data_IF_992094481769
#
_entry.id   IF_992094481769
#
_cell.length_a   1.000
_cell.length_b   1.000
_cell.length_c   1.000
_cell.angle_alpha   90.00
_cell.angle_beta   90.00
_cell.angle_gamma   90.00
#
_symmetry.space_group_name_H-M   'P 1'
#
loop_
_entity.id
_entity.type
_entity.pdbx_description
1 polymer ?
#
# COMPACT_ATOMS: atom_id res chain seq x y z
N UNK A 1 -5.18 -24.00 16.55
CA UNK A 1 -5.38 -22.05 16.07
C UNK A 1 -4.49 -21.61 14.99
N UNK A 2 -6.17 -21.16 14.36
CA UNK A 2 -6.65 -20.26 13.10
C UNK A 2 -5.87 -18.93 13.59
N UNK A 3 -4.87 -18.87 12.61
CA UNK A 3 -3.74 -17.83 12.77
C UNK A 3 -4.56 -15.91 11.65
N UNK A 4 -5.28 -15.19 12.44
CA UNK A 4 -5.91 -14.23 12.09
C UNK A 4 -4.86 -13.69 11.25
N UNK A 5 -4.06 -13.35 11.05
CA UNK A 5 -2.48 -12.84 9.95
C UNK A 5 -2.63 -13.38 8.69
N UNK A 6 -3.84 -14.73 8.52
CA UNK A 6 -3.42 -15.51 6.81
C UNK A 6 -4.50 -14.35 6.63
N UNK A 7 -5.56 -13.67 7.27
CA UNK A 7 -6.71 -12.50 6.00
C UNK A 7 -6.22 -11.81 5.58
N UNK A 8 -4.86 -10.75 5.75
CA UNK A 8 -4.51 -9.71 5.07
C UNK A 8 -3.28 -10.41 3.84
N UNK A 9 -3.55 -9.61 2.73
CA UNK A 9 -2.64 -10.34 1.85
C UNK A 9 -0.97 -9.82 2.18
N UNK A 10 -0.18 -11.42 1.89
CA UNK A 10 1.28 -11.12 2.09
C UNK A 10 2.03 -10.10 1.98
N UNK A 11 1.92 -8.91 0.62
CA UNK A 11 2.69 -8.11 0.44
C UNK A 11 2.26 -6.66 1.51
N UNK A 12 1.19 -6.79 2.16
CA UNK A 12 1.58 -6.36 3.74
C UNK A 12 2.08 -6.41 4.75
N UNK A 13 2.83 -7.44 4.25
CA UNK A 13 4.08 -7.67 5.94
C UNK A 13 5.33 -8.11 5.27
N UNK A 14 5.83 -7.89 3.93
CA UNK A 14 6.79 -8.48 3.21
C UNK A 14 8.23 -7.48 3.64
N UNK A 15 7.69 -6.27 4.18
CA UNK A 15 9.30 -5.46 4.65
C UNK A 15 9.10 -6.56 6.18
N UNK A 16 8.29 -6.73 6.72
CA UNK A 16 8.32 -7.01 8.23
C UNK A 16 9.21 -8.42 7.99
N UNK A 17 8.32 -9.23 7.52
CA UNK A 17 9.02 -10.44 6.73
C UNK A 17 10.46 -10.37 6.41
N UNK A 18 11.10 -9.54 5.86
CA UNK A 18 12.12 -9.35 4.90
C UNK A 18 13.08 -9.24 6.12
N UNK A 19 12.80 -7.89 6.80
CA UNK A 19 13.62 -7.90 8.52
C UNK A 19 13.71 -9.04 9.41
N UNK A 20 12.16 -9.56 9.80
CA UNK A 20 12.24 -10.92 10.28
C UNK A 20 13.45 -11.93 10.07
N UNK A 21 13.29 -11.93 8.85
CA UNK A 21 14.42 -13.39 7.77
C UNK A 21 15.59 -13.18 8.09
N UNK A 22 16.40 -11.64 7.68
CA UNK A 22 17.44 -11.48 8.10
C UNK A 22 17.89 -11.60 9.37
N UNK A 23 17.13 -10.96 10.53
CA UNK A 23 17.67 -11.37 11.67
C UNK A 23 17.38 -12.70 12.26
N UNK A 24 16.83 -13.69 11.94
CA UNK A 24 17.02 -14.99 12.02
C UNK A 24 17.76 -15.64 11.28
N UNK A 25 18.49 -15.11 10.06
CA UNK A 25 19.89 -16.03 9.57
C UNK A 25 21.07 -15.69 10.25
N UNK A 26 21.16 -13.78 11.05
CA UNK A 26 22.47 -13.95 11.62
C UNK A 26 22.12 -14.55 13.64
N UNK A 27 20.96 -14.63 13.44
CA UNK A 27 20.72 -16.04 14.78
C UNK A 27 20.41 -14.88 15.95
N UNK A 28 20.11 -13.83 15.75
CA UNK A 28 19.65 -12.61 16.64
C UNK A 28 18.90 -13.36 17.85
N UNK A 29 18.79 -12.65 18.99
CA UNK A 29 17.43 -12.99 19.90
C UNK A 29 16.40 -12.72 19.47
N UNK A 30 14.85 -13.69 20.17
CA UNK A 30 13.65 -13.23 19.68
C UNK A 30 13.52 -11.59 19.96
N UNK A 31 13.44 -10.91 20.51
CA UNK A 31 13.85 -9.48 20.52
C UNK A 31 14.12 -8.71 19.57
N UNK A 32 15.58 -8.97 19.20
CA UNK A 32 16.21 -8.41 17.97
C UNK A 32 15.31 -8.88 16.72
N UNK A 33 14.83 -9.73 16.68
CA UNK A 33 14.41 -9.99 15.83
C UNK A 33 12.71 -10.07 15.16
N UNK A 34 11.77 -9.63 16.59
CA UNK A 34 11.29 -8.43 16.38
C UNK A 34 11.24 -7.34 16.34
N UNK A 35 12.45 -6.03 16.48
CA UNK A 35 12.92 -5.04 16.42
C UNK A 35 13.19 -5.26 14.61
N UNK A 36 13.87 -5.72 14.40
CA UNK A 36 14.43 -6.08 13.08
C UNK A 36 13.26 -6.11 11.79
N UNK A 37 12.45 -6.48 12.17
CA UNK A 37 10.91 -6.15 11.35
C UNK A 37 10.22 -4.89 11.21
N UNK A 38 10.34 -4.35 12.35
CA UNK A 38 9.56 -3.11 12.78
C UNK A 38 10.74 -1.93 12.12
N UNK A 39 12.01 -2.00 11.96
CA UNK A 39 12.97 -1.43 11.35
C UNK A 39 12.78 -1.54 10.01
N UNK A 40 12.81 -2.34 9.11
CA UNK A 40 12.22 -2.66 8.11
C UNK A 40 11.10 -2.07 7.38
N UNK A 41 10.03 -2.14 7.98
CA UNK A 41 8.53 -1.37 7.58
C UNK A 41 8.98 -0.41 8.11
N UNK A 42 9.67 0.11 8.92
CA UNK A 42 9.91 2.10 9.36
C UNK A 42 10.55 2.66 8.22
N UNK A 43 11.97 1.63 7.74
CA UNK A 43 12.82 1.97 6.76
C UNK A 43 11.94 2.13 5.31
N UNK A 44 11.19 0.83 4.43
CA UNK A 44 10.43 0.63 3.80
C UNK A 44 9.36 2.29 3.74
N UNK A 45 8.51 2.68 4.68
CA UNK A 45 7.90 3.80 4.58
C UNK A 45 8.34 5.16 4.64
N UNK A 46 9.30 5.13 5.17
CA UNK A 46 10.63 6.23 4.75
C UNK A 46 11.02 6.34 3.09
N UNK A 47 11.41 5.23 2.83
CA UNK A 47 11.81 5.51 1.27
C UNK A 47 10.66 5.68 0.33
N UNK A 48 9.62 5.50 0.88
CA UNK A 48 8.46 5.63 0.01
C UNK A 48 7.69 7.27 0.64
N UNK A 49 7.54 7.57 1.63
CA UNK A 49 7.39 8.75 2.28
C UNK A 49 8.41 9.65 1.28
N UNK A 50 9.62 9.65 1.40
CA UNK A 50 10.91 10.63 1.06
C UNK A 50 10.30 10.50 -0.78
N UNK A 51 9.89 9.05 -1.51
CA UNK A 51 9.12 9.15 -2.77
C UNK A 51 8.39 10.11 -3.01
N UNK A 52 7.40 9.98 -2.18
CA UNK A 52 6.27 11.11 -2.38
C UNK A 52 6.14 12.08 -2.29
N UNK A 53 7.55 12.73 -1.39
CA UNK A 53 7.90 14.00 -1.04
C UNK A 53 8.50 14.75 -2.46
N UNK A 54 9.38 13.96 -2.63
CA UNK A 54 10.29 14.10 -4.03
C UNK A 54 9.30 14.35 -5.80
N UNK A 55 8.21 13.51 -5.63
CA UNK A 55 7.36 13.51 -6.41
C UNK A 55 6.32 14.69 -6.94
N UNK A 56 5.91 14.95 -5.65
CA UNK A 56 5.39 15.96 -5.00
C UNK A 56 5.32 17.36 -6.21
N UNK A 57 4.93 18.49 -6.81
CA UNK A 57 5.39 19.01 -7.45
C UNK A 57 5.26 20.47 -6.66
N UNK A 58 4.34 20.42 -5.69
CA UNK A 58 4.16 21.63 -4.92
C UNK A 58 3.55 21.02 -3.26
N UNK A 59 3.65 22.13 -2.02
CA UNK A 59 3.25 21.73 -1.07
C UNK A 59 4.29 20.03 0.09
N UNK A 60 5.59 19.85 -0.99
CA UNK A 60 6.35 18.96 -0.30
C UNK A 60 6.25 19.25 1.42
N UNK A 61 6.47 20.29 2.18
CA UNK A 61 6.66 20.47 3.58
C UNK A 61 5.29 20.43 4.36
N UNK A 62 4.25 20.17 3.47
CA UNK A 62 3.30 19.70 4.01
C UNK A 62 2.96 18.31 4.44
N UNK A 63 3.17 17.79 3.29
CA UNK A 63 3.17 16.24 2.79
C UNK A 63 4.30 15.72 3.64
N UNK A 64 5.52 16.29 4.04
CA UNK A 64 6.42 15.84 4.88
C UNK A 64 5.73 15.87 6.27
N UNK A 65 5.19 16.92 6.58
CA UNK A 65 4.71 17.05 8.58
C UNK A 65 3.52 15.89 8.36
N UNK A 66 2.61 15.43 7.06
CA UNK A 66 1.80 14.91 7.63
C UNK A 66 2.34 13.70 7.70
N UNK A 67 3.53 13.14 7.37
CA UNK A 67 4.14 11.58 7.58
C UNK A 67 5.06 11.55 9.06
N UNK A 68 5.20 12.84 9.34
CA UNK A 68 5.87 12.46 10.51
C UNK A 68 5.30 13.12 11.79
N UNK A 69 3.93 13.39 11.86
CA UNK A 69 3.26 13.86 13.01
C UNK A 69 3.40 12.25 13.91
N UNK A 70 2.99 12.38 14.65
CA UNK A 70 3.02 11.09 16.12
C UNK A 70 2.59 10.33 15.61
N UNK A 71 1.12 10.11 15.62
CA UNK A 71 0.51 9.30 15.19
C UNK A 71 1.17 8.68 14.50
N UNK A 72 1.22 9.17 13.32
CA UNK A 72 1.42 8.34 12.09
C UNK A 72 2.74 7.49 12.08
N UNK A 73 3.96 8.56 12.50
CA UNK A 73 5.10 7.79 12.90
C UNK A 73 5.10 6.70 14.05
N UNK A 74 4.29 6.62 14.99
CA UNK A 74 3.68 5.17 15.95
C UNK A 74 3.13 4.20 15.21
N UNK A 75 2.32 4.60 13.65
CA UNK A 75 2.08 3.40 13.32
C UNK A 75 3.21 2.93 12.00
N UNK A 76 3.20 3.58 11.52
CA UNK A 76 4.66 3.23 10.58
C UNK A 76 5.84 2.47 10.97
N UNK A 77 6.18 3.18 12.62
CA UNK A 77 6.84 2.44 13.75
C UNK A 77 6.37 0.68 14.14
N UNK A 78 5.31 0.30 13.90
CA UNK A 78 4.88 -0.83 14.43
C UNK A 78 5.00 -2.15 13.33
N UNK A 79 4.31 -2.81 14.12
CA UNK A 79 4.26 -4.06 12.87
C UNK A 79 2.51 -4.32 12.22
N UNK A 80 1.58 -3.07 12.94
CA UNK A 80 0.65 -2.79 11.73
C UNK A 80 0.76 -2.60 10.11
N UNK A 81 -0.61 -2.92 9.56
CA UNK A 81 -0.39 -2.57 7.73
C UNK A 81 -0.46 -1.29 7.94
N UNK A 82 -1.28 -0.46 8.61
CA UNK A 82 -1.93 0.98 8.55
C UNK A 82 -0.69 1.53 8.27
N UNK A 83 0.97 1.80 8.47
CA UNK A 83 1.56 2.58 7.61
C UNK A 83 2.31 2.60 6.65
N UNK A 84 1.86 1.45 6.32
CA UNK A 84 2.26 1.01 4.74
C UNK A 84 0.55 1.69 4.23
N UNK A 85 -0.32 1.60 4.56
CA UNK A 85 -1.61 2.20 3.94
C UNK A 85 -1.43 3.62 3.75
N UNK A 86 -0.72 4.25 4.68
CA UNK A 86 -0.44 5.82 4.37
C UNK A 86 0.64 6.03 3.47
N UNK A 87 1.67 5.78 3.38
CA UNK A 87 2.49 5.59 2.78
C UNK A 87 2.44 5.15 1.15
N UNK A 88 1.87 4.48 0.93
CA UNK A 88 0.79 4.29 0.06
C UNK A 88 -0.12 5.25 -0.70
N UNK A 89 -1.07 5.53 -0.12
CA UNK A 89 -1.76 6.44 -0.09
C UNK A 89 -1.12 8.11 -0.41
N UNK A 90 -0.07 8.04 0.18
CA UNK A 90 0.94 9.55 0.08
C UNK A 90 1.36 9.19 -1.44
N UNK A 91 2.06 8.27 -1.85
CA UNK A 91 2.27 7.69 -3.32
C UNK A 91 1.57 8.30 -4.36
N UNK A 92 0.13 7.84 -4.34
CA UNK A 92 -0.99 8.08 -4.98
C UNK A 92 -1.65 9.22 -5.31
N UNK A 93 -1.30 10.09 -4.10
CA UNK A 93 -2.06 11.37 -4.09
C UNK A 93 -0.59 12.00 -4.66
N UNK A 94 0.29 12.18 -3.92
CA UNK A 94 1.73 12.83 -5.30
C UNK A 94 1.65 12.33 -6.51
N UNK A 95 1.54 11.23 -6.91
CA UNK A 95 1.62 10.94 -8.49
C UNK A 95 0.54 11.65 -9.06
N UNK A 96 -0.49 11.76 -8.80
CA UNK A 96 -2.33 12.47 -9.29
C UNK A 96 -1.54 13.60 -9.14
N UNK A 97 -0.90 14.42 -8.04
CA UNK A 97 -0.92 15.65 -8.17
C UNK A 97 0.26 16.27 -9.16
N UNK A 98 1.51 15.17 -9.77
CA UNK A 98 1.71 15.30 -10.28
C UNK A 98 1.64 15.29 -11.70
N UNK A 99 0.85 14.44 -11.70
CA UNK A 99 0.15 14.40 -13.51
C UNK A 99 -0.78 15.29 -13.05
N UNK A 100 -1.65 16.12 -12.53
CA UNK A 100 -2.51 17.57 -12.81
C UNK A 100 -1.66 18.40 -12.79
N UNK A 101 -0.72 18.72 -12.44
CA UNK A 101 0.23 20.09 -12.92
C UNK A 101 1.30 19.79 -14.00
N UNK A 102 1.32 18.37 -14.43
CA UNK A 102 1.98 17.94 -15.52
C UNK A 102 1.34 18.68 -16.73
N UNK A 103 2.16 18.91 -17.56
CA UNK A 103 1.52 19.49 -19.21
C UNK A 103 1.63 18.50 -20.51
N UNK A 104 1.76 17.59 -20.04
CA UNK A 104 2.18 16.16 -21.05
C UNK A 104 0.98 15.45 -20.44
N UNK A 105 0.44 14.75 -21.55
CA UNK A 105 -0.34 13.31 -21.45
C UNK A 105 0.65 12.32 -21.16
N UNK A 106 -0.20 11.50 -19.81
CA UNK A 106 0.24 10.47 -18.89
C UNK A 106 0.44 9.33 -20.29
N UNK A 107 1.78 8.68 -19.96
CA UNK A 107 2.07 7.73 -20.89
C UNK A 107 1.51 6.24 -20.35
N UNK A 108 1.57 4.84 -21.16
CA UNK A 108 1.46 3.97 -20.46
C UNK A 108 2.28 3.38 -19.30
N UNK A 109 3.28 3.67 -19.21
CA UNK A 109 4.38 3.13 -17.59
C UNK A 109 3.79 3.92 -17.25
N UNK A 110 3.45 5.22 -16.35
CA UNK A 110 2.64 5.83 -15.57
C UNK A 110 1.38 5.48 -15.20
N UNK A 111 0.30 5.02 -16.55
CA UNK A 111 -1.15 4.57 -16.52
C UNK A 111 -0.76 3.19 -15.37
N UNK A 112 0.26 2.41 -15.96
CA UNK A 112 0.32 0.98 -14.99
C UNK A 112 1.11 1.15 -13.35
N UNK A 113 1.57 2.39 -13.11
CA UNK A 113 2.14 3.10 -11.90
C UNK A 113 0.70 2.78 -10.91
N UNK A 114 0.20 4.03 -11.73
CA UNK A 114 -1.35 4.21 -10.92
C UNK A 114 -2.10 3.20 -10.95
N UNK A 115 -2.22 2.19 -12.00
CA UNK A 115 -2.66 0.40 -11.59
C UNK A 115 -2.18 -0.31 -10.47
N UNK A 116 -0.83 0.07 -10.79
CA UNK A 116 -0.05 -0.91 -9.63
C UNK A 116 -0.30 -0.42 -8.07
N UNK A 117 -0.15 0.90 -7.69
CA UNK A 117 -0.57 1.69 -6.53
C UNK A 117 -2.09 1.29 -6.01
N UNK A 118 -3.14 1.30 -7.30
CA UNK A 118 -4.44 1.32 -6.88
C UNK A 118 -4.86 -0.56 -6.46
N UNK A 119 -4.25 -1.00 -6.86
CA UNK A 119 -4.40 -2.32 -6.81
C UNK A 119 -3.62 -2.64 -5.20
N UNK A 120 -2.53 -2.13 -4.94
CA UNK A 120 -1.64 -2.17 -3.84
C UNK A 120 -2.48 -1.52 -2.46
N UNK A 121 -3.23 -0.87 -2.96
CA UNK A 121 -3.89 0.06 -1.83
C UNK A 121 -5.19 -0.84 -1.86
N UNK A 122 -6.03 -1.61 -2.51
CA UNK A 122 -7.29 -2.43 -2.72
C UNK A 122 -6.32 -4.00 -1.50
N UNK A 123 -5.76 -4.57 -1.89
CA UNK A 123 -5.31 -5.63 -0.68
C UNK A 123 -4.77 -5.38 0.22
N UNK A 124 -4.45 -4.03 0.80
CA UNK A 124 -4.52 -3.86 2.31
C UNK A 124 -5.86 -3.72 2.71
N UNK A 125 -6.64 -2.39 2.61
CA UNK A 125 -8.00 -2.76 2.65
C UNK A 125 -9.07 -1.85 1.78
N UNK A 126 -9.83 -2.76 0.79
CA UNK A 126 -10.72 -1.79 0.02
C UNK A 126 -11.45 -0.59 -0.10
N UNK A 127 -11.74 -0.45 1.57
CA UNK A 127 -12.11 1.31 1.26
C UNK A 127 -11.23 2.12 0.81
N UNK A 128 -9.66 2.09 1.04
CA UNK A 128 -8.54 2.75 0.90
C UNK A 128 -8.52 2.62 -0.82
N UNK A 129 -8.71 2.05 -1.73
CA UNK A 129 -8.94 2.15 -2.85
C UNK A 129 -9.85 3.71 -3.61
N UNK A 130 -10.57 3.78 -2.77
CA UNK A 130 -11.09 4.88 -3.36
C UNK A 130 -10.26 6.25 -3.49
N UNK A 131 -9.07 6.24 -2.69
CA UNK A 131 -8.11 7.27 -3.18
C UNK A 131 -7.68 6.94 -4.45
N UNK A 132 -7.60 6.16 -5.39
CA UNK A 132 -7.47 5.62 -6.80
C UNK A 132 -8.37 5.95 -7.45
N UNK A 133 -9.41 6.13 -7.14
CA UNK A 133 -10.55 6.49 -7.70
C UNK A 133 -10.28 8.39 -8.38
N UNK A 134 -10.13 9.20 -7.46
CA UNK A 134 -9.24 10.38 -8.11
C UNK A 134 -8.81 10.55 -9.02
N UNK A 135 -7.64 9.15 -9.89
CA UNK A 135 -7.24 9.62 -10.62
C UNK A 135 -8.24 9.43 -12.39
N UNK A 136 -9.41 9.13 -11.93
CA UNK A 136 -10.33 9.11 -12.86
C UNK A 136 -11.10 10.93 -13.33
N UNK A 137 -10.93 11.50 -12.27
CA UNK A 137 -10.82 12.88 -11.89
C UNK A 137 -9.82 13.54 -12.89
N UNK A 138 -8.76 13.21 -13.16
CA UNK A 138 -7.92 13.73 -14.09
C UNK A 138 -8.31 14.45 -15.17
N UNK A 139 -7.79 15.73 -15.61
CA UNK A 139 -8.73 16.14 -17.18
C UNK A 139 -8.30 15.51 -18.37
N UNK A 140 -9.34 15.39 -19.23
CA UNK A 140 -8.52 14.79 -20.40
C UNK A 140 -7.32 15.27 -21.54
N UNK A 141 -6.91 16.47 -21.24
CA UNK A 141 -5.52 16.92 -21.61
C UNK A 141 -4.90 16.54 -20.81
N UNK A 142 -4.79 15.66 -19.17
CA UNK A 142 -3.79 14.48 -18.97
C UNK A 142 -3.72 13.58 -18.86
N UNK A 143 -5.04 12.98 -19.14
CA UNK A 143 -4.83 11.67 -19.12
C UNK A 143 -6.17 11.28 -19.97
N UNK A 144 -6.21 10.61 -21.04
CA UNK A 144 -7.27 10.30 -22.32
C UNK A 144 -8.05 9.15 -21.32
N UNK A 145 -9.85 9.20 -22.07
CA UNK A 145 -10.17 8.34 -21.51
C UNK A 145 -10.00 7.12 -21.50
N UNK A 146 -8.99 6.97 -22.77
CA UNK A 146 -8.57 5.32 -22.91
C UNK A 146 -7.33 5.03 -21.64
N UNK A 147 -6.53 5.66 -21.68
CA UNK A 147 -5.64 5.62 -20.29
C UNK A 147 -6.35 5.50 -18.97
N UNK A 148 -7.90 6.07 -18.62
CA UNK A 148 -8.38 6.01 -18.01
C UNK A 148 -8.88 4.26 -17.74
N UNK A 149 -9.43 4.06 -18.76
CA UNK A 149 -9.92 2.58 -19.18
C UNK A 149 -8.59 1.41 -18.78
N UNK A 150 -7.54 1.63 -19.33
CA UNK A 150 -6.42 0.43 -18.87
C UNK A 150 -5.95 0.74 -17.63
N UNK A 151 -6.10 2.09 -16.76
CA UNK A 151 -5.85 2.06 -15.60
C UNK A 151 -7.11 0.86 -14.45
N UNK A 152 -8.21 1.25 -15.11
CA UNK A 152 -9.48 0.67 -14.85
C UNK A 152 -8.94 -0.99 -14.64
N UNK A 153 -8.94 -1.40 -16.12
CA UNK A 153 -8.22 -2.78 -16.48
C UNK A 153 -7.19 -3.48 -15.94
N UNK A 154 -5.74 -2.11 -15.89
CA UNK A 154 -4.86 -3.26 -14.80
C UNK A 154 -5.07 -3.49 -13.17
N UNK A 155 -5.93 -2.61 -12.59
CA UNK A 155 -6.61 -2.62 -11.44
C UNK A 155 -7.30 -4.20 -10.86
N UNK A 156 -8.19 -3.78 -11.78
CA UNK A 156 -9.58 -5.03 -12.04
C UNK A 156 -8.39 -6.11 -12.01
N UNK A 157 -7.59 -6.66 -13.31
CA UNK A 157 -6.86 -7.63 -13.70
C UNK A 157 -5.98 -8.28 -12.80
N UNK A 158 -5.22 -7.01 -11.61
CA UNK A 158 -4.68 -7.17 -10.81
C UNK A 158 -4.94 -7.65 -9.18
N UNK A 159 -6.42 -7.29 -8.97
CA UNK A 159 -7.47 -7.35 -8.21
C UNK A 159 -7.60 -8.83 -8.17
N UNK A 160 -8.18 -9.24 -9.49
CA UNK A 160 -8.92 -10.86 -10.06
C UNK A 160 -7.78 -11.72 -9.92
N UNK A 161 -6.88 -11.61 -10.79
CA UNK A 161 -6.15 -12.71 -11.13
C UNK A 161 -4.66 -13.18 -9.47
N UNK A 162 -4.77 -12.15 -8.69
CA UNK A 162 -3.73 -11.79 -6.99
C UNK A 162 -4.53 -11.92 -6.16
N UNK A 163 -5.60 -10.99 -5.90
CA UNK A 163 -5.92 -11.05 -4.81
C UNK A 163 -7.36 -12.02 -4.65
N UNK A 164 -8.11 -11.60 -5.33
CA UNK A 164 -8.84 -12.86 -5.51
C UNK A 164 -8.81 -14.28 -4.74
N UNK A 165 -8.20 -14.92 -5.60
CA UNK A 165 -7.48 -16.15 -5.07
C UNK A 165 -6.77 -16.41 -3.92
N UNK A 166 -6.63 -15.69 -3.14
CA UNK A 166 -6.21 -15.17 -2.06
C UNK A 166 -7.37 -14.94 -1.16
N UNK A 167 -7.69 -14.48 -0.90
CA UNK A 167 -9.25 -14.25 -0.41
C UNK A 167 -10.08 -15.67 -0.56
N UNK A 168 -10.20 -16.05 -1.29
CA UNK A 168 -10.95 -17.35 -1.63
C UNK A 168 -10.44 -18.54 -0.67
N UNK A 169 -8.90 -18.65 -0.86
CA UNK A 169 -8.09 -19.81 -0.27
C UNK A 169 -7.90 -19.20 1.00
N UNK A 170 -7.94 -18.48 1.88
CA UNK A 170 -7.81 -18.24 3.10
C UNK A 170 -8.39 -17.29 3.60
N UNK A 171 -9.78 -16.48 3.23
CA UNK A 171 -10.92 -15.17 4.07
C UNK A 171 -11.54 -16.25 3.86
N UNK A 172 -11.78 -17.93 3.99
CA UNK A 172 -12.62 -18.74 4.53
C UNK A 172 -12.18 -18.87 6.14
N UNK A 173 -11.10 -19.19 6.69
CA UNK A 173 -10.43 -19.12 7.91
C UNK A 173 -11.05 -18.48 8.77
N UNK A 174 -11.48 -17.05 8.59
CA UNK A 174 -12.13 -16.23 9.30
C UNK A 174 -13.69 -16.43 9.68
N UNK A 175 -14.32 -16.96 8.64
CA UNK A 175 -15.76 -16.89 8.86
C UNK A 175 -16.03 -18.39 9.96
N UNK A 176 -14.88 -19.60 9.93
CA UNK A 176 -15.27 -20.58 10.78
C UNK A 176 -14.71 -19.91 12.22
N UNK A 177 -14.13 -19.11 12.72
CA UNK A 177 -13.72 -18.52 14.08
C UNK A 177 -14.58 -18.11 14.90
N UNK A 178 -16.27 -17.76 14.21
CA UNK A 178 -16.96 -16.81 14.66
C UNK A 178 -18.10 -17.29 14.99
N UNK A 179 -18.32 -19.13 14.11
CA UNK A 179 -19.26 -20.15 14.81
C UNK A 179 -18.76 -20.64 15.91
N UNK A 180 -17.72 -20.83 16.56
CA UNK A 180 -16.96 -21.66 17.53
C UNK A 180 -17.78 -20.57 19.19
N UNK A 181 -17.27 -19.75 19.10
CA UNK A 181 -17.51 -19.06 20.11
C UNK A 181 -19.08 -18.22 20.24
N UNK A 182 -20.22 -19.03 19.96
CA UNK A 182 -21.62 -19.10 20.59
C UNK A 182 -22.24 -20.16 20.69
N UNK A 183 -21.26 -21.08 21.66
CA UNK A 183 -21.95 -22.51 21.83
C UNK A 183 -21.30 -22.63 23.03
#
# INVERSE_FOLDING_TARGET
HTNRSNAYFPLDYLAQAIGLKIAMLVNLPPYAQWQAARISNSILYAIMGCFAIALLPRWKSLMALLLVIPPVAFVASSLMIDGMIVALSACMVAAIAAAAEGKHLISLPHTAVFGVLAWALACEKLPYAFVAVAVLFLPSAVMTVRRKLEFVGIAAVLTGALYLPWSVLFGSSLAQVDVSHNV
#
